data_IF_932887485477
#
_entry.id   IF_932887485477
#
_cell.length_a   1.000
_cell.length_b   1.000
_cell.length_c   1.000
_cell.angle_alpha   90.00
_cell.angle_beta   90.00
_cell.angle_gamma   90.00
#
_symmetry.space_group_name_H-M   'P 1'
#
loop_
_entity.id
_entity.type
_entity.pdbx_description
1 polymer ?
#
# COMPACT_ATOMS: atom_id res chain seq x y z
N UNK A 1 20.82 3.27 8.37
CA UNK A 1 19.51 3.84 8.17
C UNK A 1 19.07 3.15 9.51
N UNK A 2 17.81 3.60 9.59
CA UNK A 2 17.01 3.16 11.04
C UNK A 2 16.26 1.88 10.50
N UNK A 3 15.58 1.37 11.88
CA UNK A 3 14.89 0.35 11.70
C UNK A 3 14.13 0.15 11.31
N UNK A 4 13.30 1.35 11.02
CA UNK A 4 11.77 1.65 10.04
C UNK A 4 12.10 2.00 8.87
N UNK A 5 12.78 3.09 8.40
CA UNK A 5 13.65 2.86 6.90
C UNK A 5 13.81 1.52 6.76
N UNK A 6 14.93 0.63 7.23
CA UNK A 6 14.48 -0.39 6.83
C UNK A 6 13.64 -1.69 6.53
N UNK A 7 12.02 -1.24 7.56
CA UNK A 7 11.35 -2.24 7.72
C UNK A 7 10.07 -1.36 5.89
N UNK A 8 10.79 -0.20 6.05
CA UNK A 8 9.41 0.76 5.16
C UNK A 8 10.25 0.10 3.67
N UNK A 9 11.49 -0.30 2.85
CA UNK A 9 12.11 -0.53 1.78
C UNK A 9 11.49 -2.24 2.03
N UNK A 10 11.59 -3.11 2.88
CA UNK A 10 11.01 -4.94 2.83
C UNK A 10 9.70 -4.16 2.51
N UNK A 11 9.01 -3.96 2.76
CA UNK A 11 7.33 -3.50 2.74
C UNK A 11 6.96 -2.98 1.13
N UNK A 12 7.68 -1.96 0.95
CA UNK A 12 7.60 -1.65 -0.49
C UNK A 12 8.05 -3.00 -1.83
N UNK A 13 9.43 -3.45 -1.18
CA UNK A 13 9.23 -4.72 -1.90
C UNK A 13 7.99 -6.15 -1.87
N UNK A 14 7.86 -6.07 -0.80
CA UNK A 14 6.85 -7.24 -0.66
C UNK A 14 5.50 -6.68 -1.42
N UNK A 15 4.95 -4.98 -1.27
CA UNK A 15 3.71 -5.17 -2.28
C UNK A 15 4.08 -4.34 -3.49
N UNK A 16 5.47 -4.14 -3.78
CA UNK A 16 5.52 -4.75 -5.11
C UNK A 16 5.29 -5.67 -6.33
N UNK A 17 5.85 -7.32 -5.19
CA UNK A 17 5.92 -8.39 -5.65
C UNK A 17 4.58 -8.39 -5.76
N UNK A 18 4.00 -8.45 -4.59
CA UNK A 18 2.01 -8.47 -4.59
C UNK A 18 1.98 -7.76 -6.11
N UNK A 19 1.81 -6.62 -6.25
CA UNK A 19 1.48 -6.08 -7.57
C UNK A 19 1.49 -6.47 -8.70
N UNK A 20 2.86 -6.67 -8.95
CA UNK A 20 3.90 -7.33 -10.31
C UNK A 20 3.14 -8.86 -10.40
N UNK A 21 2.85 -9.56 -9.15
CA UNK A 21 2.28 -11.05 -9.63
C UNK A 21 1.18 -11.10 -9.42
N UNK A 22 -0.03 -10.11 -9.18
CA UNK A 22 -1.25 -10.12 -9.82
C UNK A 22 -1.61 -9.51 -11.25
N UNK A 23 -0.75 -8.55 -11.05
CA UNK A 23 -0.38 -7.80 -13.04
C UNK A 23 -0.26 -9.51 -14.13
N UNK A 24 1.12 -9.69 -13.47
CA UNK A 24 1.36 -11.08 -14.64
C UNK A 24 0.45 -12.12 -15.03
N UNK A 25 0.26 -13.11 -13.46
CA UNK A 25 -1.24 -13.78 -13.37
C UNK A 25 -2.42 -13.12 -13.64
N UNK A 26 -2.68 -12.48 -14.13
CA UNK A 26 -4.04 -11.65 -14.68
C UNK A 26 -4.87 -11.68 -13.16
N UNK A 27 -4.59 -11.74 -12.22
CA UNK A 27 -5.49 -11.69 -10.64
C UNK A 27 -5.71 -10.34 -10.55
N UNK A 28 -6.56 -9.49 -11.24
CA UNK A 28 -7.12 -7.87 -11.07
C UNK A 28 -6.50 -7.23 -8.95
N UNK A 29 -7.83 -8.77 -8.46
CA UNK A 29 -7.52 -8.57 -6.81
C UNK A 29 -6.56 -8.35 -6.50
N UNK A 30 -5.37 -9.18 -6.99
CA UNK A 30 -3.84 -8.61 -6.26
C UNK A 30 -3.09 -7.80 -6.55
N UNK A 31 -3.33 -7.28 -8.27
CA UNK A 31 -2.67 -6.16 -8.20
C UNK A 31 -3.67 -5.20 -7.89
N UNK A 32 -4.43 -5.08 -7.38
CA UNK A 32 -5.36 -3.84 -6.50
C UNK A 32 -4.30 -4.06 -5.21
N UNK A 33 -4.67 -5.13 -4.75
CA UNK A 33 -3.92 -5.32 -3.08
C UNK A 33 -2.56 -4.67 -3.27
N UNK A 34 -1.70 -5.51 -4.46
CA UNK A 34 -0.52 -4.59 -3.70
C UNK A 34 -0.15 -3.19 -4.32
N UNK A 35 -0.79 -2.55 -4.76
CA UNK A 35 -1.02 -0.97 -5.16
C UNK A 35 -1.19 -0.43 -5.22
N UNK A 36 -2.82 -0.74 -3.73
CA UNK A 36 -3.05 0.11 -2.85
C UNK A 36 -2.45 0.11 -1.29
N UNK A 37 -1.76 -0.85 -1.28
CA UNK A 37 -0.87 -0.57 0.17
C UNK A 37 0.61 0.34 -0.29
N UNK A 38 1.27 0.19 -1.69
CA UNK A 38 2.22 0.99 -2.31
C UNK A 38 1.43 2.76 -2.23
N UNK A 39 0.60 2.85 -2.36
CA UNK A 39 -0.44 3.96 -2.08
C UNK A 39 -0.24 3.97 -0.90
N UNK A 40 -0.79 3.92 -0.15
CA UNK A 40 -0.40 4.07 1.30
C UNK A 40 0.47 4.08 2.03
N UNK A 41 1.97 3.52 1.54
CA UNK A 41 2.94 3.86 1.61
C UNK A 41 3.56 5.43 0.76
N UNK A 42 2.88 5.72 0.01
CA UNK A 42 3.34 7.17 -0.59
C UNK A 42 2.70 8.33 0.11
N UNK A 43 1.07 7.78 0.90
CA UNK A 43 0.81 8.76 1.90
C UNK A 43 1.53 8.79 3.06
N UNK A 44 2.12 7.62 3.52
CA UNK A 44 2.73 7.79 4.69
C UNK A 44 4.27 8.50 4.33
N UNK A 45 4.76 8.84 3.47
CA UNK A 45 5.57 9.47 2.92
C UNK A 45 5.64 10.88 3.04
N UNK A 46 4.63 10.89 2.31
CA UNK A 46 3.98 12.48 2.16
C UNK A 46 3.90 13.14 3.28
N UNK A 47 3.53 12.43 4.72
CA UNK A 47 3.38 12.64 5.91
C UNK A 47 4.46 13.08 7.07
N UNK A 48 5.82 12.39 5.69
CA UNK A 48 6.91 12.54 7.15
C UNK A 48 7.30 14.08 7.35
N UNK A 49 7.47 15.08 6.56
CA UNK A 49 8.18 16.00 6.68
C UNK A 49 6.77 17.13 7.89
N UNK A 50 6.00 16.19 8.00
CA UNK A 50 4.88 17.15 9.06
C UNK A 50 5.06 17.08 10.44
N UNK A 51 5.65 16.71 10.84
CA UNK A 51 6.13 16.31 12.25
C UNK A 51 5.37 15.26 13.00
N UNK A 52 4.97 14.21 13.18
CA UNK A 52 4.61 13.19 13.88
C UNK A 52 5.21 12.04 14.09
N UNK A 53 4.68 10.94 14.92
CA UNK A 53 5.05 9.77 15.29
C UNK A 53 5.16 8.62 14.31
N UNK A 54 5.85 7.89 14.36
CA UNK A 54 5.92 6.98 13.14
C UNK A 54 4.28 6.52 13.09
N UNK A 55 3.80 6.15 14.41
CA UNK A 55 2.61 5.02 14.46
C UNK A 55 1.44 5.91 13.50
N UNK A 56 1.06 7.22 14.04
CA UNK A 56 0.20 8.56 13.33
C UNK A 56 0.26 8.23 11.67
N UNK A 57 1.18 8.28 11.79
CA UNK A 57 1.47 8.61 9.73
C UNK A 57 1.40 6.71 9.45
N UNK A 58 1.60 6.05 10.06
CA UNK A 58 1.51 4.54 9.62
C UNK A 58 0.05 4.12 9.92
N UNK A 59 -0.63 4.94 10.64
CA UNK A 59 -1.99 4.75 10.45
C UNK A 59 -2.88 5.84 9.62
N UNK A 60 -2.62 6.13 9.56
CA UNK A 60 -3.25 7.38 8.44
C UNK A 60 -2.97 6.62 6.86
N UNK A 61 -1.66 6.60 6.78
CA UNK A 61 -1.13 5.49 5.46
C UNK A 61 -1.61 4.48 5.33
N UNK A 62 -2.25 3.19 6.26
CA UNK A 62 -2.46 2.35 6.06
C UNK A 62 -3.61 2.41 6.14
N UNK A 63 -4.37 3.04 6.68
CA UNK A 63 -6.22 3.31 6.78
C UNK A 63 -6.45 3.75 5.07
N UNK A 64 -5.85 4.60 4.65
CA UNK A 64 -5.89 5.05 3.20
C UNK A 64 -6.26 4.29 1.99
N UNK A 65 -4.91 3.56 2.38
CA UNK A 65 -4.57 2.33 1.76
C UNK A 65 -5.22 1.40 1.55
N UNK A 66 -5.65 1.00 2.42
CA UNK A 66 -6.82 0.01 3.25
C UNK A 66 -8.25 0.22 2.74
N UNK A 67 -8.43 1.62 2.65
CA UNK A 67 -9.71 2.25 1.51
C UNK A 67 -9.56 1.79 0.59
N UNK A 68 -8.46 2.73 -0.24
CA UNK A 68 -8.43 2.47 -1.55
C UNK A 68 -8.36 0.65 -2.04
N UNK A 69 -7.78 -0.01 -1.66
CA UNK A 69 -7.82 -1.83 -1.67
C UNK A 69 -9.41 -1.76 -1.60
N UNK A 70 -10.12 -1.62 -0.54
CA UNK A 70 -11.57 -1.95 -0.23
C UNK A 70 -12.43 -1.68 -1.44
N UNK A 71 -12.46 -0.64 -1.81
CA UNK A 71 -13.28 0.09 -3.05
C UNK A 71 -12.62 -0.90 -4.43
N UNK A 72 -10.96 -0.79 -4.53
CA UNK A 72 -10.98 -1.12 -5.67
C UNK A 72 -11.34 -2.57 -5.60
N UNK A 73 -11.01 -3.54 -4.29
CA UNK A 73 -11.19 -5.38 -4.67
C UNK A 73 -13.23 -5.04 -4.96
N UNK A 74 -13.46 -4.40 -4.17
CA UNK A 74 -15.62 -4.14 -4.77
C UNK A 74 -15.41 -3.61 -6.02
N UNK A 75 -14.76 -2.90 -6.80
CA UNK A 75 -14.82 -2.60 -7.83
C UNK A 75 -14.46 -3.32 -8.77
N UNK A 76 -13.45 -4.55 -8.75
CA UNK A 76 -13.09 -5.64 -9.35
C UNK A 76 -13.90 -6.50 -9.46
N UNK A 77 -15.13 -6.96 -8.53
CA UNK A 77 -15.78 -7.89 -8.28
C UNK A 77 -17.11 -7.81 -9.04
N UNK A 78 -17.20 -5.99 -9.00
CA UNK A 78 -18.61 -5.83 -9.87
C UNK A 78 -18.41 -5.42 -11.27
N UNK A 79 -17.34 -5.47 -11.74
CA UNK A 79 -16.43 -4.87 -13.18
C UNK A 79 -16.32 -5.79 -13.65
N UNK A 80 -15.77 -7.48 -13.19
CA UNK A 80 -15.35 -8.78 -14.44
C UNK A 80 -16.11 -9.59 -13.81
#
# INVERSE_FOLDING_TARGET
MSAYTLLQLVEVVVFSAVLLYGVLSLHPSLAVLGGGFLIGKAVLNILAPEGGTVFRRSLIGYTLGGIYVLFGIAAVHFLT
#
